data_IF_679348917587
#
_entry.id   IF_679348917587
#
_cell.length_a   1.000
_cell.length_b   1.000
_cell.length_c   1.000
_cell.angle_alpha   90.00
_cell.angle_beta   90.00
_cell.angle_gamma   90.00
#
_symmetry.space_group_name_H-M   'P 1'
#
loop_
_entity.id
_entity.type
_entity.pdbx_description
1 polymer ?
#
# COMPACT_ATOMS: atom_id res chain seq x y z
N UNK A 1 0.06 -0.12 5.11
CA UNK A 1 0.20 1.29 5.04
C UNK A 1 -0.09 2.02 6.28
N UNK A 2 0.67 2.76 6.44
CA UNK A 2 0.99 4.13 7.46
C UNK A 2 0.67 5.23 6.96
N UNK A 3 0.12 5.89 7.91
CA UNK A 3 -0.83 7.50 6.97
C UNK A 3 -0.41 8.25 8.33
N UNK A 4 -0.29 9.68 8.18
CA UNK A 4 -0.22 10.48 9.40
C UNK A 4 -0.33 11.30 8.70
N UNK A 5 -1.82 12.00 9.42
CA UNK A 5 -2.64 13.46 9.82
C UNK A 5 -1.92 14.54 10.75
N UNK A 6 -1.16 15.50 10.34
CA UNK A 6 -0.74 16.73 10.38
C UNK A 6 -1.75 17.76 10.64
N UNK A 7 -2.10 18.46 12.10
CA UNK A 7 -3.46 19.57 12.06
C UNK A 7 -1.85 20.77 12.32
N UNK A 8 -1.66 21.76 11.87
CA UNK A 8 -1.06 23.14 12.33
C UNK A 8 -2.14 24.21 12.38
N UNK A 9 -2.30 24.23 13.52
CA UNK A 9 -2.85 26.10 13.99
C UNK A 9 -1.67 26.90 14.14
N UNK A 10 -2.27 27.83 13.03
CA UNK A 10 -1.53 29.17 12.72
C UNK A 10 -1.90 30.41 14.10
N UNK A 11 -3.12 30.31 14.92
CA UNK A 11 -3.61 31.32 15.80
C UNK A 11 -2.87 30.85 17.22
N UNK A 12 -3.19 32.04 17.97
CA UNK A 12 -2.40 32.43 19.22
C UNK A 12 -3.01 31.95 20.35
N UNK A 13 -3.98 30.60 20.30
CA UNK A 13 -4.89 30.11 20.85
C UNK A 13 -4.94 28.93 20.77
N UNK A 14 -4.96 28.07 21.78
CA UNK A 14 -5.13 26.51 21.57
C UNK A 14 -6.38 26.18 20.69
N UNK A 15 -6.38 24.88 19.91
CA UNK A 15 -7.46 24.69 19.37
C UNK A 15 -8.31 23.54 19.58
N UNK A 16 -9.13 23.15 19.66
CA UNK A 16 -10.00 21.76 19.77
C UNK A 16 -10.51 21.35 18.34
N UNK A 17 -10.00 20.35 17.76
CA UNK A 17 -10.47 20.38 15.99
C UNK A 17 -11.24 18.96 16.32
N UNK A 18 -12.49 18.88 16.02
CA UNK A 18 -12.86 17.29 15.56
C UNK A 18 -12.27 17.26 14.22
N UNK A 19 -11.90 15.60 14.27
CA UNK A 19 -11.28 14.68 12.96
C UNK A 19 -12.25 13.65 13.06
N UNK A 20 -12.82 13.67 12.03
CA UNK A 20 -13.93 12.65 11.17
C UNK A 20 -13.09 11.50 10.01
N UNK A 21 -12.59 10.13 10.45
CA UNK A 21 -12.26 9.50 9.76
C UNK A 21 -13.39 8.47 9.76
N UNK A 22 -13.64 8.36 7.84
CA UNK A 22 -14.70 7.70 7.45
C UNK A 22 -14.27 6.09 6.80
N UNK A 23 -14.48 5.38 7.33
CA UNK A 23 -13.69 3.67 6.78
C UNK A 23 -15.08 3.38 5.92
N UNK A 24 -14.67 3.30 4.87
CA UNK A 24 -15.49 2.20 3.82
C UNK A 24 -14.85 1.63 2.73
N UNK A 25 -15.52 0.29 1.85
CA UNK A 25 -14.79 -0.09 1.28
C UNK A 25 -15.78 -1.03 0.45
N UNK A 26 -15.78 -1.20 -0.91
CA UNK A 26 -16.80 -1.87 -1.84
C UNK A 26 -16.36 -3.50 -1.81
N UNK A 27 -14.83 -3.74 -1.68
CA UNK A 27 -14.21 -4.90 -1.53
C UNK A 27 -14.31 -5.42 -3.42
N UNK A 28 -14.24 -4.57 -4.29
CA UNK A 28 -14.28 -4.63 -5.67
C UNK A 28 -13.13 -5.37 -6.24
N UNK A 29 -13.20 -6.26 -6.94
CA UNK A 29 -11.84 -6.68 -7.47
C UNK A 29 -10.92 -5.51 -8.72
N UNK A 30 -9.77 -5.60 -8.42
CA UNK A 30 -9.05 -4.63 -9.07
C UNK A 30 -9.78 -4.59 -10.46
N UNK A 31 -9.56 -5.56 -11.15
CA UNK A 31 -10.21 -5.17 -12.70
C UNK A 31 -11.55 -4.62 -12.59
N UNK A 32 -12.11 -4.96 -11.72
CA UNK A 32 -13.60 -3.91 -12.14
C UNK A 32 -13.64 -2.58 -11.50
N UNK A 33 -12.23 -2.07 -10.96
CA UNK A 33 -11.95 -1.00 -10.50
C UNK A 33 -11.63 -0.24 -12.31
N UNK A 34 -10.85 -0.72 -12.32
CA UNK A 34 -10.12 -0.82 -14.02
C UNK A 34 -10.99 -0.72 -15.29
N UNK A 35 -12.21 -1.41 -15.18
CA UNK A 35 -13.41 -0.90 -15.90
C UNK A 35 -14.40 0.31 -15.32
N UNK A 36 -14.94 0.29 -14.52
CA UNK A 36 -15.38 1.53 -13.86
C UNK A 36 -14.68 2.72 -14.07
N UNK A 37 -12.94 2.79 -13.85
CA UNK A 37 -12.52 4.25 -14.66
C UNK A 37 -12.61 4.21 -16.44
N UNK A 38 -12.62 3.46 -16.77
CA UNK A 38 -12.94 3.42 -18.50
C UNK A 38 -14.35 3.47 -18.79
N UNK A 39 -14.87 3.87 -17.81
CA UNK A 39 -16.78 4.77 -17.66
C UNK A 39 -17.51 3.49 -18.21
N UNK A 40 -16.91 2.16 -18.05
CA UNK A 40 -17.53 0.79 -18.16
C UNK A 40 -18.57 1.26 -16.58
N UNK A 41 -20.03 0.94 -16.88
CA UNK A 41 -21.48 0.89 -15.83
C UNK A 41 -20.61 -0.55 -15.50
N UNK A 42 -20.72 -0.79 -14.60
CA UNK A 42 -20.42 -2.41 -13.72
C UNK A 42 -21.69 -1.98 -12.59
N UNK A 43 -22.31 -2.56 -12.62
CA UNK A 43 -23.63 -2.78 -11.94
C UNK A 43 -23.36 -3.04 -10.25
N UNK A 44 -24.77 -2.42 -9.31
CA UNK A 44 -24.73 -2.82 -8.06
C UNK A 44 -23.70 -1.72 -7.21
N UNK A 45 -24.63 -1.33 -6.65
CA UNK A 45 -23.71 -0.85 -4.90
C UNK A 45 -23.10 -1.91 -4.40
N UNK A 46 -21.77 -2.32 -4.36
CA UNK A 46 -21.39 -3.41 -3.43
C UNK A 46 -21.87 -3.34 -2.09
N UNK A 47 -22.24 -4.25 -1.67
CA UNK A 47 -22.10 -3.97 -0.05
C UNK A 47 -20.74 -3.71 0.81
N UNK A 48 -21.03 -2.20 1.56
CA UNK A 48 -20.18 -2.04 2.42
C UNK A 48 -20.03 -2.92 3.76
N UNK A 49 -18.28 -3.76 3.54
CA UNK A 49 -18.32 -4.78 4.73
C UNK A 49 -19.10 -4.02 6.02
N UNK A 50 -18.38 -5.35 6.88
CA UNK A 50 -19.09 -5.05 8.27
C UNK A 50 -17.85 -4.40 8.56
N UNK A 51 -18.14 -3.60 9.73
CA UNK A 51 -17.00 -2.64 10.62
C UNK A 51 -17.58 -2.90 11.84
N UNK A 52 -16.17 -3.65 12.30
CA UNK A 52 -16.10 -4.07 13.79
C UNK A 52 -15.14 -3.12 14.73
N UNK A 53 -15.27 -3.50 16.35
CA UNK A 53 -13.95 -2.40 17.08
C UNK A 53 -13.75 -3.97 17.42
N UNK A 54 -11.87 -4.18 17.50
CA UNK A 54 -11.06 -5.16 17.97
C UNK A 54 -10.79 -4.86 19.20
N UNK A 55 -10.33 -3.86 19.32
CA UNK A 55 -9.76 -3.05 20.34
C UNK A 55 -10.02 -1.72 20.73
N UNK A 56 -9.35 -0.86 21.86
CA UNK A 56 -9.95 0.45 21.78
C UNK A 56 -9.55 1.29 20.76
N UNK A 57 -8.50 0.96 20.38
CA UNK A 57 -7.41 1.77 19.13
C UNK A 57 -7.79 0.70 17.42
N UNK A 58 -8.60 0.04 17.86
CA UNK A 58 -8.22 -1.23 16.73
C UNK A 58 -9.59 -1.57 16.52
N UNK A 59 -9.56 -1.58 14.80
CA UNK A 59 -10.98 -1.84 14.23
C UNK A 59 -10.70 -2.90 12.49
N UNK A 60 -11.30 -3.29 12.44
CA UNK A 60 -11.65 -4.42 10.92
C UNK A 60 -12.68 -4.17 10.36
N UNK A 61 -12.65 -4.66 8.88
CA UNK A 61 -13.62 -4.09 8.04
C UNK A 61 -13.67 -5.77 7.58
N UNK A 62 -14.65 -6.06 7.16
CA UNK A 62 -14.40 -7.75 6.88
C UNK A 62 -14.96 -7.52 5.44
N UNK A 63 -14.65 -8.06 4.79
CA UNK A 63 -15.60 -8.14 3.51
C UNK A 63 -16.88 -9.05 2.87
N UNK A 64 -18.20 -9.12 2.69
CA UNK A 64 -19.04 -9.84 2.69
C UNK A 64 -18.66 -10.83 2.40
N UNK A 65 -19.20 -12.21 3.15
CA UNK A 65 -18.72 -14.06 2.58
C UNK A 65 -17.95 -14.40 1.48
N UNK A 66 -18.59 -13.51 0.22
CA UNK A 66 -18.29 -14.20 -1.38
C UNK A 66 -16.85 -13.57 -1.44
N UNK A 67 -16.39 -12.74 -0.82
CA UNK A 67 -14.76 -11.96 -1.05
C UNK A 67 -13.53 -12.81 -0.41
N UNK A 68 -13.65 -13.75 -0.21
CA UNK A 68 -12.51 -15.17 0.15
C UNK A 68 -12.49 -14.48 1.52
N UNK A 69 -12.76 -13.73 2.51
CA UNK A 69 -12.45 -13.40 4.05
C UNK A 69 -11.36 -12.38 3.95
N UNK A 70 -11.52 -11.18 3.48
CA UNK A 70 -10.50 -10.24 3.18
C UNK A 70 -10.68 -9.25 4.30
N UNK A 71 -9.93 -9.21 5.13
CA UNK A 71 -9.65 -8.28 6.40
C UNK A 71 -8.92 -7.14 6.41
N UNK A 72 -9.49 -6.23 6.58
CA UNK A 72 -9.14 -4.70 6.29
C UNK A 72 -8.88 -4.41 8.04
N UNK A 73 -7.67 -4.45 8.79
CA UNK A 73 -7.40 -4.39 10.05
C UNK A 73 -6.50 -2.92 10.45
N UNK A 74 -7.59 -1.93 10.63
CA UNK A 74 -6.95 -0.13 11.34
C UNK A 74 -6.42 -0.53 12.46
N UNK A 75 -5.17 0.65 12.74
CA UNK A 75 -4.86 0.53 14.02
C UNK A 75 -4.80 2.62 14.14
N UNK A 76 -5.15 2.74 15.59
CA UNK A 76 -5.11 4.95 15.78
C UNK A 76 -3.50 4.45 16.90
N UNK A 77 -3.46 5.29 16.73
CA UNK A 77 -2.05 5.90 18.06
C UNK A 77 -3.11 6.39 19.19
N UNK A 78 -4.51 7.15 18.75
CA UNK A 78 -5.38 7.91 19.34
C UNK A 78 -6.58 7.08 19.48
N UNK A 79 -6.86 7.00 20.76
CA UNK A 79 -8.99 6.84 21.19
C UNK A 79 -9.57 7.45 20.46
N UNK A 80 -10.54 6.89 19.59
CA UNK A 80 -11.54 7.56 18.70
C UNK A 80 -12.19 8.40 20.54
N UNK A 81 -13.16 9.27 20.23
CA UNK A 81 -14.49 9.90 20.98
C UNK A 81 -15.66 9.34 20.84
N UNK A 82 -15.87 8.51 19.68
CA UNK A 82 -16.82 8.68 18.76
C UNK A 82 -16.56 7.17 17.69
N UNK A 83 -17.54 6.22 18.38
CA UNK A 83 -17.43 5.21 17.15
C UNK A 83 -18.29 4.26 16.62
N UNK A 84 -18.70 4.50 15.31
CA UNK A 84 -20.37 4.31 14.52
C UNK A 84 -19.85 2.87 14.12
N UNK A 85 -20.01 1.57 14.53
CA UNK A 85 -19.79 0.53 14.01
C UNK A 85 -20.73 0.15 12.29
N UNK A 86 -22.05 1.34 12.38
CA UNK A 86 -22.60 0.88 11.52
C UNK A 86 -21.89 1.96 9.95
N UNK A 87 -21.94 3.05 10.00
CA UNK A 87 -21.62 4.17 8.86
C UNK A 87 -19.33 3.89 8.96
N UNK A 88 -19.28 3.00 9.78
CA UNK A 88 -17.61 3.28 9.66
C UNK A 88 -17.32 4.48 9.90
N UNK A 89 -18.11 5.53 10.95
CA UNK A 89 -17.25 6.25 10.94
C UNK A 89 -16.77 6.88 12.51
N UNK A 90 -15.41 7.04 12.49
CA UNK A 90 -14.76 7.30 13.83
C UNK A 90 -14.27 8.63 13.80
N UNK A 91 -14.69 9.45 15.02
CA UNK A 91 -14.66 10.63 15.65
C UNK A 91 -12.96 10.98 16.64
N UNK A 92 -12.19 11.29 16.23
CA UNK A 92 -11.01 11.97 17.24
C UNK A 92 -11.49 13.36 17.79
N UNK A 93 -10.78 13.64 18.42
CA UNK A 93 -10.55 15.11 19.03
C UNK A 93 -9.13 15.51 19.19
N UNK A 94 -8.96 16.37 18.34
CA UNK A 94 -7.03 16.78 18.59
C UNK A 94 -6.58 17.98 19.12
N UNK A 95 -6.42 18.08 20.56
CA UNK A 95 -5.52 19.30 20.83
C UNK A 95 -4.96 19.90 19.85
N UNK A 96 -4.69 21.00 19.48
CA UNK A 96 -3.80 21.94 18.82
C UNK A 96 -2.92 22.83 19.45
N UNK A 97 -2.10 22.53 20.33
CA UNK A 97 -1.14 24.43 20.56
C UNK A 97 -1.33 25.20 20.29
N UNK A 98 -1.23 26.50 20.70
CA UNK A 98 -0.94 28.19 19.65
C UNK A 98 0.45 27.26 18.66
N UNK A 99 0.60 28.07 17.60
CA UNK A 99 1.81 28.24 16.71
C UNK A 99 2.14 26.57 16.44
N UNK A 100 1.60 25.59 16.98
CA UNK A 100 2.51 24.20 16.68
C UNK A 100 1.02 23.01 16.39
N UNK A 101 1.47 21.81 16.36
CA UNK A 101 0.86 21.03 15.27
C UNK A 101 0.16 19.61 16.34
N UNK A 102 -0.76 18.84 15.93
CA UNK A 102 -0.94 17.84 16.37
C UNK A 102 -1.11 16.77 15.16
N UNK A 103 -0.68 15.59 15.67
CA UNK A 103 -0.58 14.43 14.75
C UNK A 103 -1.98 13.18 15.19
N UNK A 104 -2.84 12.64 14.43
CA UNK A 104 -2.63 10.96 14.00
C UNK A 104 -2.19 10.30 13.32
N UNK A 105 -1.71 9.42 14.01
CA UNK A 105 -1.26 7.92 13.28
C UNK A 105 -2.43 7.27 13.06
N UNK A 106 -2.60 6.64 11.55
CA UNK A 106 -3.16 5.23 11.39
C UNK A 106 -2.27 4.34 10.57
N UNK A 107 -2.39 2.89 10.60
CA UNK A 107 -2.03 2.08 9.99
C UNK A 107 -3.06 1.23 9.85
N UNK A 108 -3.11 0.75 8.25
CA UNK A 108 -4.21 -0.09 7.65
C UNK A 108 -3.03 -1.30 7.03
N UNK A 109 -3.87 -2.20 7.47
CA UNK A 109 -3.27 -3.84 7.25
C UNK A 109 -4.19 -4.31 6.80
N UNK A 110 -4.35 -5.07 5.03
CA UNK A 110 -5.13 -5.92 4.67
C UNK A 110 -4.72 -7.36 4.62
N UNK A 111 -6.07 -8.07 5.14
CA UNK A 111 -5.27 -9.62 5.65
C UNK A 111 -6.03 -10.62 5.00
N UNK A 112 -5.64 -11.74 4.98
CA UNK A 112 -6.96 -12.81 3.71
C UNK A 112 -6.14 -13.75 2.95
N UNK A 113 -6.35 -14.74 2.56
CA UNK A 113 -6.11 -15.47 1.28
C UNK A 113 -5.41 -14.92 0.01
N UNK A 114 -6.31 -13.84 -0.34
CA UNK A 114 -6.53 -12.69 -1.41
C UNK A 114 -4.95 -11.94 -1.18
N UNK A 115 -5.26 -11.14 0.51
CA UNK A 115 -4.70 -9.63 0.43
C UNK A 115 -3.29 -10.66 0.81
N UNK A 116 -2.70 -11.57 1.30
CA UNK A 116 -1.62 -11.95 1.37
C UNK A 116 -0.67 -12.12 0.28
N UNK A 117 -1.30 -12.57 -1.08
CA UNK A 117 -0.41 -12.00 -2.54
C UNK A 117 -0.08 -10.33 -2.73
N UNK A 118 -0.42 -9.56 -2.18
CA UNK A 118 0.24 -7.96 -2.17
C UNK A 118 0.93 -7.62 -1.02
N UNK A 119 0.79 -8.41 0.30
CA UNK A 119 1.21 -7.73 1.60
C UNK A 119 2.99 -7.93 0.87
N UNK A 120 3.60 -6.10 1.12
CA UNK A 120 5.02 -5.79 1.77
C UNK A 120 5.50 -6.22 2.87
N UNK A 121 4.65 -7.06 3.51
CA UNK A 121 5.48 -7.60 4.76
C UNK A 121 7.13 -8.36 5.02
N UNK A 122 7.88 -7.37 4.87
CA UNK A 122 9.41 -7.34 5.09
C UNK A 122 10.02 -6.22 4.45
N UNK A 123 11.23 -5.88 4.73
CA UNK A 123 11.86 -5.00 4.57
C UNK A 123 11.56 -4.85 3.03
N UNK A 124 12.00 -3.82 2.45
CA UNK A 124 11.88 -3.68 0.82
C UNK A 124 13.51 -4.35 0.57
N UNK A 125 12.95 -5.26 -0.77
CA UNK A 125 14.39 -5.71 -1.40
C UNK A 125 15.22 -4.24 -1.47
N UNK A 126 16.34 -4.28 -0.77
CA UNK A 126 17.45 -3.41 -0.86
C UNK A 126 18.05 -4.17 -1.87
N UNK A 127 18.66 -2.85 -2.27
CA UNK A 127 19.75 -2.76 -3.49
C UNK A 127 20.96 -3.31 -3.05
N UNK A 128 21.95 -3.92 -2.98
CA UNK A 128 23.11 -3.98 -2.69
C UNK A 128 23.78 -3.00 -2.98
N UNK A 129 23.48 -2.33 -3.79
CA UNK A 129 24.56 -1.34 -3.87
C UNK A 129 23.57 0.22 -5.46
N UNK A 130 22.36 0.31 -4.88
CA UNK A 130 21.60 1.47 -6.13
C UNK A 130 22.54 1.91 -6.38
N UNK A 131 22.57 2.05 -7.98
CA UNK A 131 23.09 3.67 -8.72
C UNK A 131 22.95 4.79 -8.55
N UNK A 132 23.96 5.82 -8.32
CA UNK A 132 23.51 6.65 -7.95
C UNK A 132 23.59 7.84 -9.39
N UNK A 133 23.12 8.40 -9.84
CA UNK A 133 23.19 9.16 -10.72
C UNK A 133 23.45 11.19 -10.16
N UNK A 134 24.49 11.55 -10.86
CA UNK A 134 25.01 12.74 -10.71
C UNK A 134 25.00 13.57 -12.17
N UNK A 135 23.94 14.47 -12.01
CA UNK A 135 23.80 15.75 -13.85
C UNK A 135 24.31 17.02 -13.50
N UNK A 136 24.53 17.76 -14.41
CA UNK A 136 25.33 18.69 -14.51
C UNK A 136 24.43 19.37 -15.42
N UNK A 137 24.37 20.67 -15.73
CA UNK A 137 24.12 22.43 -15.89
C UNK A 137 22.40 22.24 -15.89
N UNK A 138 21.87 23.11 -16.60
CA UNK A 138 19.98 23.59 -16.13
C UNK A 138 19.16 22.19 -15.35
N UNK A 139 19.33 21.33 -16.43
CA UNK A 139 18.11 20.70 -16.10
C UNK A 139 18.81 19.44 -14.89
N UNK A 140 20.10 19.58 -14.53
CA UNK A 140 20.65 18.61 -13.81
C UNK A 140 20.09 17.69 -12.35
N UNK A 141 19.37 18.85 -11.71
CA UNK A 141 18.35 18.79 -10.96
C UNK A 141 17.20 17.50 -10.77
N UNK A 142 16.30 18.35 -11.82
CA UNK A 142 15.42 17.94 -12.91
C UNK A 142 15.18 16.52 -12.80
N UNK A 143 16.68 16.05 -13.38
CA UNK A 143 17.09 14.56 -13.80
C UNK A 143 17.29 13.68 -12.43
N UNK A 144 18.20 14.00 -11.66
CA UNK A 144 18.45 13.46 -10.51
C UNK A 144 16.90 13.02 -9.28
N UNK A 145 16.01 13.70 -9.65
CA UNK A 145 14.64 13.92 -9.03
C UNK A 145 14.12 12.56 -9.63
N UNK A 146 14.41 12.98 -10.93
CA UNK A 146 13.29 11.88 -11.62
C UNK A 146 13.94 10.35 -11.79
N UNK A 147 15.20 10.39 -11.49
CA UNK A 147 15.61 8.86 -11.41
C UNK A 147 15.27 8.52 -10.50
N UNK A 148 15.57 9.54 -9.02
CA UNK A 148 15.38 9.06 -7.66
C UNK A 148 13.36 8.43 -6.98
N UNK A 149 12.65 9.09 -8.52
CA UNK A 149 11.99 8.18 -8.68
C UNK A 149 11.40 7.17 -9.38
N UNK A 150 12.24 6.90 -10.33
CA UNK A 150 12.14 5.97 -11.30
C UNK A 150 12.60 4.48 -10.59
N UNK A 151 14.21 4.58 -9.76
CA UNK A 151 14.07 3.68 -8.59
C UNK A 151 12.70 3.32 -7.51
N UNK A 152 12.56 4.34 -6.94
CA UNK A 152 11.21 3.84 -5.96
C UNK A 152 10.40 3.36 -6.48
N UNK A 153 9.64 3.59 -7.97
CA UNK A 153 8.72 3.29 -8.45
C UNK A 153 8.99 1.87 -8.67
N UNK A 154 10.54 1.40 -9.46
CA UNK A 154 10.81 0.30 -9.75
C UNK A 154 11.08 -0.72 -8.52
N UNK A 155 11.39 -0.18 -7.41
CA UNK A 155 10.90 -0.79 -6.32
C UNK A 155 9.63 -1.28 -5.63
N UNK A 156 9.06 -0.21 -5.79
CA UNK A 156 7.37 -0.76 -5.82
C UNK A 156 7.03 -2.24 -6.67
N UNK A 157 7.72 -2.71 -7.58
CA UNK A 157 7.18 -3.42 -8.11
C UNK A 157 7.96 -4.74 -7.40
N UNK A 158 8.34 -4.48 -6.78
CA UNK A 158 8.88 -5.98 -5.91
C UNK A 158 7.85 -6.37 -5.46
N UNK A 159 7.52 -8.26 -5.98
CA UNK A 159 6.98 -8.96 -5.23
C UNK A 159 7.87 -10.34 -4.78
N UNK A 160 7.08 -11.35 -4.11
CA UNK A 160 8.06 -12.45 -3.18
C UNK A 160 6.98 -13.66 -2.70
N UNK A 161 7.72 -14.46 -2.31
CA UNK A 161 6.60 -15.84 -1.86
C UNK A 161 5.84 -15.96 -2.71
N UNK A 162 4.36 -16.12 -2.24
CA UNK A 162 3.60 -16.90 -2.66
C UNK A 162 2.80 -15.92 -4.30
N UNK A 163 3.18 -14.78 -4.14
CA UNK A 163 2.76 -13.61 -5.09
C UNK A 163 3.38 -14.35 -6.30
N UNK A 164 4.60 -14.75 -6.53
CA UNK A 164 5.36 -15.62 -7.49
C UNK A 164 5.25 -16.87 -8.02
N UNK A 165 4.18 -17.84 -7.02
CA UNK A 165 4.34 -18.99 -7.09
C UNK A 165 5.49 -20.18 -6.46
N UNK A 166 5.50 -19.42 -5.21
CA UNK A 166 6.89 -20.00 -4.72
C UNK A 166 6.13 -20.50 -3.40
N UNK A 167 6.94 -21.14 -2.45
CA UNK A 167 6.43 -21.50 -1.31
C UNK A 167 6.42 -20.93 -0.31
N UNK A 168 5.48 -20.69 0.65
CA UNK A 168 5.39 -19.88 1.85
C UNK A 168 7.05 -20.26 2.54
N UNK A 169 7.56 -18.96 3.19
CA UNK A 169 9.10 -18.99 3.63
C UNK A 169 10.33 -19.00 2.38
N UNK A 170 10.06 -18.92 1.21
CA UNK A 170 11.06 -18.72 -0.05
C UNK A 170 10.91 -17.02 -0.06
N UNK A 171 11.99 -16.25 0.50
CA UNK A 171 12.56 -15.36 0.42
C UNK A 171 13.12 -14.51 -0.86
N UNK A 172 12.90 -15.12 -2.04
CA UNK A 172 13.06 -14.47 -3.37
C UNK A 172 12.17 -13.62 -4.01
N UNK A 173 12.54 -13.24 -4.85
CA UNK A 173 11.63 -11.48 -5.10
C UNK A 173 11.81 -11.58 -6.27
N UNK A 174 11.06 -10.90 -7.12
CA UNK A 174 10.89 -10.61 -8.75
C UNK A 174 10.34 -9.64 -8.76
N UNK A 175 9.95 -9.03 -10.17
CA UNK A 175 9.24 -7.55 -10.70
C UNK A 175 8.39 -8.16 -11.02
N UNK A 176 7.01 -8.04 -10.53
CA UNK A 176 5.91 -7.34 -11.02
C UNK A 176 5.71 -7.05 -12.03
N UNK A 177 4.85 -7.11 -13.45
CA UNK A 177 4.89 -6.57 -14.62
C UNK A 177 4.30 -4.86 -14.41
N UNK A 178 3.63 -4.54 -13.50
CA UNK A 178 2.82 -3.37 -12.92
C UNK A 178 2.15 -3.24 -12.29
N UNK A 179 1.62 -1.90 -11.34
CA UNK A 179 1.16 -1.54 -10.42
C UNK A 179 -0.11 -0.83 -10.92
N UNK A 180 -1.50 -0.77 -10.79
CA UNK A 180 -1.85 -1.31 -9.45
C UNK A 180 -2.18 -2.78 -10.42
N UNK A 181 -2.87 -2.88 -11.41
CA UNK A 181 -3.11 -3.44 -13.00
C UNK A 181 -2.91 -5.61 -13.19
N UNK A 182 -1.41 -5.56 -12.44
CA UNK A 182 -0.26 -6.46 -13.38
C UNK A 182 0.60 -6.67 -12.08
N UNK A 183 0.15 -6.48 -10.91
CA UNK A 183 0.70 -7.49 -9.82
C UNK A 183 0.92 -9.04 -9.40
N UNK A 184 1.66 -8.99 -10.68
CA UNK A 184 1.64 -10.70 -10.72
C UNK A 184 3.31 -10.67 -11.35
N UNK A 185 3.63 -11.90 -11.36
CA UNK A 185 4.70 -12.71 -12.20
C UNK A 185 4.49 -13.18 -13.34
N UNK A 186 4.69 -11.82 -14.42
CA UNK A 186 4.52 -12.22 -15.95
C UNK A 186 6.50 -12.30 -16.54
N UNK A 187 6.44 -13.17 -16.93
CA UNK A 187 7.75 -13.80 -17.26
C UNK A 187 8.70 -12.73 -18.52
N UNK A 188 8.38 -12.47 -19.49
CA UNK A 188 8.71 -12.00 -20.14
C UNK A 188 9.34 -10.16 -19.53
N UNK A 189 8.39 -9.50 -18.97
CA UNK A 189 8.77 -8.06 -18.08
C UNK A 189 9.05 -8.41 -16.73
N UNK A 190 9.25 -9.34 -16.36
CA UNK A 190 10.03 -9.84 -14.82
C UNK A 190 11.84 -10.24 -15.18
N UNK A 191 12.30 -11.20 -16.70
CA UNK A 191 12.94 -11.23 -17.22
C UNK A 191 13.61 -9.98 -17.74
N UNK A 192 13.50 -9.49 -18.37
CA UNK A 192 13.65 -8.27 -19.06
C UNK A 192 14.12 -7.24 -18.08
N UNK A 193 13.28 -6.88 -17.07
CA UNK A 193 13.51 -6.01 -16.04
C UNK A 193 14.35 -6.10 -15.23
N UNK A 194 14.62 -7.75 -14.48
CA UNK A 194 15.88 -8.41 -13.80
C UNK A 194 17.21 -8.59 -14.18
N UNK A 195 16.99 -8.40 -15.89
CA UNK A 195 18.61 -8.38 -16.47
C UNK A 195 18.91 -6.51 -16.55
N UNK A 196 18.25 -5.92 -17.03
CA UNK A 196 18.32 -4.28 -16.53
C UNK A 196 19.22 -4.02 -14.81
N UNK A 197 18.19 -4.48 -14.08
CA UNK A 197 18.80 -4.49 -13.01
C UNK A 197 20.26 -5.34 -12.33
N UNK A 198 20.48 -6.74 -13.16
CA UNK A 198 21.39 -7.54 -13.13
C UNK A 198 22.74 -6.99 -11.66
N UNK A 199 22.98 -5.91 -12.29
CA UNK A 199 24.79 -5.07 -11.95
C UNK A 199 24.23 -5.10 -10.41
N UNK A 200 23.05 -4.53 -9.95
CA UNK A 200 22.66 -3.95 -8.86
C UNK A 200 21.32 -4.23 -7.81
N UNK A 201 20.62 -5.60 -8.53
CA UNK A 201 19.60 -6.10 -7.80
C UNK A 201 19.97 -7.76 -8.16
N UNK A 202 20.93 -8.68 -8.37
CA UNK A 202 20.43 -9.85 -8.74
C UNK A 202 19.44 -11.00 -7.97
N UNK A 203 19.42 -10.50 -7.43
CA UNK A 203 18.03 -11.24 -6.45
C UNK A 203 17.32 -11.30 -6.92
N UNK A 204 16.71 -10.33 -7.82
CA UNK A 204 15.64 -10.08 -8.81
C UNK A 204 15.58 -11.49 -9.92
N UNK A 205 16.58 -11.59 -10.75
CA UNK A 205 17.29 -12.32 -11.80
C UNK A 205 16.91 -13.62 -11.18
N UNK A 206 17.26 -13.92 -9.74
CA UNK A 206 17.83 -15.17 -9.41
C UNK A 206 15.98 -15.81 -9.23
N UNK A 207 15.03 -14.81 -8.53
CA UNK A 207 14.09 -15.09 -8.48
C UNK A 207 13.18 -15.69 -8.91
N UNK A 208 13.21 -14.75 -10.21
CA UNK A 208 12.63 -14.54 -11.91
C UNK A 208 12.59 -16.17 -11.80
N UNK A 209 14.06 -16.54 -12.39
CA UNK A 209 14.19 -17.41 -13.09
C UNK A 209 13.92 -18.80 -11.76
N UNK A 210 13.86 -18.51 -10.41
CA UNK A 210 13.13 -19.55 -9.74
C UNK A 210 12.11 -19.73 -9.76
N UNK A 211 11.40 -18.92 -9.93
CA UNK A 211 9.33 -19.25 -9.92
C UNK A 211 9.15 -19.35 -11.36
N UNK A 212 9.92 -18.93 -12.50
CA UNK A 212 9.53 -19.68 -13.79
C UNK A 212 10.26 -20.97 -14.03
N UNK A 213 11.00 -21.59 -13.83
CA UNK A 213 11.53 -22.90 -13.67
C UNK A 213 10.65 -23.87 -13.14
N UNK A 214 9.62 -23.58 -12.63
CA UNK A 214 8.53 -24.44 -12.10
C UNK A 214 7.14 -23.95 -12.55
N UNK A 215 7.32 -23.05 -13.55
CA UNK A 215 5.86 -23.12 -14.56
C UNK A 215 6.05 -24.45 -15.43
#
# INVERSE_FOLDING_TARGET
FEEQIELHNYGSREAIVPLEIRVGGDFSHIFAVKRRMLGERSGAAADSGTFTQRGPKEYCMEAPDDRQGVRVLLRFDRLAREADMHSGRLRFQLTVPPEGSAELHLECDARGPAAQAVSPRGPAPTLESPPTVRARGDLGGALVRAYDRAMRDLYALAIRGRTIGLTEGDESVAYAAGIPWYIALFGRDALITSHMTLPYAPAFAAGSLRALSRL
#
